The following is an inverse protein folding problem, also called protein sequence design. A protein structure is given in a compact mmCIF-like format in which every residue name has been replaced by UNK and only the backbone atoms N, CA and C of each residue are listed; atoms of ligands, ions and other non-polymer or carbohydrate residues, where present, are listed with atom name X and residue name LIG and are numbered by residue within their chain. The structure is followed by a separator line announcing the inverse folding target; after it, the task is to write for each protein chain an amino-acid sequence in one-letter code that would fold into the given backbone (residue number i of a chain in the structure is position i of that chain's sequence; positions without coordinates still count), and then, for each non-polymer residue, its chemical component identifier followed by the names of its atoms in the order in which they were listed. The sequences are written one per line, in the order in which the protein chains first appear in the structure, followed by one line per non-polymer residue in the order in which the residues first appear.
data_IF_890153526542
#
_entry.id   IF_890153526542
#
_cell.length_a   1.000
_cell.length_b   1.000
_cell.length_c   1.000
_cell.angle_alpha   90.00
_cell.angle_beta   90.00
_cell.angle_gamma   90.00
#
_symmetry.space_group_name_H-M   'P 1'
#
loop_
_entity.id
_entity.type
_entity.pdbx_description
1 polymer ?
#
# COMPACT_ATOMS: atom_id res chain seq x y z
N UNK A 1 -3.85 -13.32 -14.38
CA UNK A 1 -3.65 -13.04 -12.96
C UNK A 1 -3.98 -13.80 -12.13
N UNK A 2 -3.57 -14.37 -11.30
CA UNK A 2 -4.04 -15.10 -10.12
C UNK A 2 -3.93 -13.61 -8.96
N UNK A 3 -4.51 -13.14 -8.51
CA UNK A 3 -5.03 -12.07 -6.94
C UNK A 3 -4.42 -13.10 -5.87
N UNK A 4 -3.98 -12.35 -4.94
CA UNK A 4 -3.65 -12.94 -3.73
C UNK A 4 -4.94 -13.25 -3.07
N UNK A 5 -4.87 -14.45 -1.93
CA UNK A 5 -6.74 -14.67 -1.45
C UNK A 5 -7.31 -13.81 -0.67
N UNK A 6 -6.39 -12.39 -0.07
CA UNK A 6 -6.52 -11.19 0.63
C UNK A 6 -5.56 -9.88 -0.41
N UNK A 7 -6.64 -9.15 0.05
CA UNK A 7 -5.83 -7.32 0.15
C UNK A 7 -6.20 -7.04 1.30
N UNK A 8 -4.65 -6.67 1.27
CA UNK A 8 -3.96 -5.87 2.48
C UNK A 8 -5.04 -4.18 2.67
N UNK A 9 -5.63 -4.39 3.86
CA UNK A 9 -5.96 -2.75 3.65
C UNK A 9 -5.18 -1.87 4.69
N UNK A 10 -4.41 -0.67 4.11
CA UNK A 10 -3.25 0.19 5.02
C UNK A 10 -4.20 1.38 5.42
N UNK A 11 -3.41 1.52 6.69
CA UNK A 11 -3.36 2.76 7.13
C UNK A 11 -2.03 3.68 6.88
N UNK A 12 -2.03 4.60 6.76
CA UNK A 12 -0.47 5.38 6.04
C UNK A 12 -0.20 6.56 7.17
N UNK A 13 0.53 6.52 8.15
CA UNK A 13 0.71 7.81 9.06
C UNK A 13 1.59 8.63 8.21
N UNK A 14 2.54 8.01 7.68
CA UNK A 14 3.67 8.86 6.98
C UNK A 14 3.84 8.34 5.27
N UNK A 15 3.91 9.34 4.51
CA UNK A 15 3.98 8.77 3.21
C UNK A 15 5.70 8.55 2.67
N UNK A 16 6.49 8.62 3.42
CA UNK A 16 7.73 8.52 2.94
C UNK A 16 7.97 6.87 3.34
N UNK A 17 6.76 5.82 4.50
CA UNK A 17 7.43 4.47 4.84
C UNK A 17 6.47 3.47 3.20
N UNK A 18 5.72 4.84 2.61
CA UNK A 18 4.91 3.81 1.66
C UNK A 18 5.17 3.22 0.78
N UNK A 19 6.01 3.95 -0.30
CA UNK A 19 6.96 3.00 -1.32
C UNK A 19 8.04 1.71 -0.73
N UNK A 20 8.75 1.56 -0.10
CA UNK A 20 9.05 0.70 0.70
C UNK A 20 8.01 -0.66 1.41
N UNK A 21 7.04 -0.38 2.03
CA UNK A 21 6.16 -0.90 2.27
C UNK A 21 5.38 -2.05 0.96
N UNK A 22 5.01 -1.19 0.23
CA UNK A 22 4.51 -1.36 -1.17
C UNK A 22 5.59 -2.62 -2.04
N UNK A 23 6.69 -2.20 -1.74
CA UNK A 23 7.79 -3.02 -2.49
C UNK A 23 7.83 -4.56 -2.08
N UNK A 24 7.64 -4.72 -0.72
CA UNK A 24 7.75 -5.42 0.33
C UNK A 24 6.72 -6.35 0.43
N UNK A 25 5.09 -5.87 0.46
CA UNK A 25 4.37 -6.48 -0.18
C UNK A 25 4.08 -7.42 -1.68
N UNK A 26 4.28 -6.37 -2.45
CA UNK A 26 4.47 -7.05 -3.68
C UNK A 26 5.42 -8.39 -3.79
N UNK A 27 6.94 -8.19 -3.44
CA UNK A 27 7.29 -9.21 -2.98
C UNK A 27 7.33 -10.75 -2.33
N UNK A 28 6.02 -10.31 -1.36
CA UNK A 28 5.43 -11.09 -0.93
C UNK A 28 4.70 -11.84 -1.37
N UNK A 29 4.26 -11.10 -3.16
CA UNK A 29 2.92 -11.75 -4.02
C UNK A 29 1.96 -11.21 -3.31
N UNK A 30 1.18 -10.19 -2.80
CA UNK A 30 0.24 -8.84 -2.30
C UNK A 30 0.76 -8.06 -3.10
N UNK A 31 0.13 -8.10 -4.81
CA UNK A 31 0.21 -7.24 -5.80
C UNK A 31 -1.08 -6.29 -5.64
N UNK A 32 -2.13 -6.20 -5.23
CA UNK A 32 -3.07 -5.10 -5.10
C UNK A 32 -3.20 -4.73 -3.48
N UNK A 33 -3.20 -3.60 -3.03
CA UNK A 33 -3.11 -2.76 -2.00
C UNK A 33 -4.22 -2.02 -1.59
N UNK A 34 -4.88 -1.91 -0.80
CA UNK A 34 -6.01 -0.89 -0.61
C UNK A 34 -5.48 -0.15 0.79
N UNK A 35 -5.41 1.65 0.31
CA UNK A 35 -5.23 2.64 0.85
C UNK A 35 -6.23 3.27 1.40
N UNK A 36 -6.53 3.51 2.97
CA UNK A 36 -7.62 3.99 3.58
C UNK A 36 -7.40 5.57 3.59
N UNK A 37 -8.44 6.32 3.56
CA UNK A 37 -8.63 7.43 3.54
C UNK A 37 -8.26 8.04 5.06
N UNK A 38 -7.83 7.44 5.87
CA UNK A 38 -8.43 7.79 7.57
C UNK A 38 -6.75 8.81 8.08
N UNK A 39 -6.22 8.97 6.95
CA UNK A 39 -5.41 9.98 7.75
C UNK A 39 -5.11 11.20 6.67
N UNK A 40 -4.19 12.33 6.90
CA UNK A 40 -3.95 12.93 5.67
C UNK A 40 -2.80 12.62 4.77
N UNK A 41 -1.80 11.94 5.27
CA UNK A 41 -1.22 11.03 3.68
C UNK A 41 -1.57 10.26 3.15
N UNK A 42 -2.70 9.66 3.25
CA UNK A 42 -3.12 8.31 2.15
C UNK A 42 -2.94 8.72 1.03
N UNK A 43 -3.09 10.44 0.12
CA UNK A 43 -3.36 10.47 -1.42
C UNK A 43 -1.85 10.39 -1.43
N UNK A 44 -0.66 11.27 -0.35
CA UNK A 44 0.89 11.37 -1.04
C UNK A 44 1.36 10.02 -0.37
N UNK A 45 0.98 8.84 0.21
CA UNK A 45 1.25 7.43 0.15
C UNK A 45 0.29 6.55 -1.08
N UNK A 46 -0.66 6.81 -1.74
CA UNK A 46 -0.58 6.19 -3.43
C UNK A 46 0.06 6.87 -4.15
N UNK A 47 0.56 8.25 -4.09
CA UNK A 47 1.25 8.73 -5.01
C UNK A 47 2.90 8.19 -5.14
N UNK A 48 3.31 7.91 -3.59
CA UNK A 48 4.46 7.13 -3.33
C UNK A 48 4.73 5.75 -3.88
N UNK A 49 3.77 5.01 -4.22
CA UNK A 49 3.65 3.73 -4.27
C UNK A 49 3.51 3.37 -6.09
N UNK A 50 3.57 4.68 -6.99
CA UNK A 50 3.21 4.49 -8.51
C UNK A 50 4.73 3.90 -8.88
#
# INVERSE_FOLDING_TARGET
MKVAPVIPVLVIEDAATARPLAEALVKGGLRVLEVTMRTGAALEAIAEMK
#
